data_IF_842921885060
#
_entry.id   IF_842921885060
#
_cell.length_a   1.000
_cell.length_b   1.000
_cell.length_c   1.000
_cell.angle_alpha   90.00
_cell.angle_beta   90.00
_cell.angle_gamma   90.00
#
_symmetry.space_group_name_H-M   'P 1'
#
loop_
_entity.id
_entity.type
_entity.pdbx_description
1 polymer ?
#
# COMPACT_ATOMS: atom_id res chain seq x y z
N UNK A 1 -15.17 3.54 30.93
CA UNK A 1 -15.29 3.41 29.54
C UNK A 1 -16.37 4.32 28.92
N UNK A 2 -16.36 4.15 27.36
CA UNK A 2 -16.94 5.43 26.92
C UNK A 2 -18.57 4.20 26.73
N UNK A 3 -19.38 5.07 25.84
CA UNK A 3 -20.98 5.01 26.05
C UNK A 3 -20.99 4.24 24.53
N UNK A 4 -20.14 4.60 23.65
CA UNK A 4 -19.91 3.70 22.33
C UNK A 4 -18.91 2.90 22.17
N UNK A 5 -18.94 1.76 21.26
CA UNK A 5 -18.31 1.03 20.42
C UNK A 5 -17.57 1.67 19.26
N UNK A 6 -15.95 1.16 19.05
CA UNK A 6 -15.58 1.51 18.28
C UNK A 6 -16.22 1.05 16.56
N UNK A 7 -16.93 1.62 15.55
CA UNK A 7 -17.83 1.37 14.63
C UNK A 7 -16.38 0.68 13.60
N UNK A 8 -15.10 0.46 13.70
CA UNK A 8 -13.70 -0.05 13.24
C UNK A 8 -13.99 -1.04 13.42
N UNK A 9 -14.19 -2.16 14.43
CA UNK A 9 -13.90 -3.22 14.74
C UNK A 9 -15.44 -4.28 13.80
N UNK A 10 -14.88 -5.12 13.60
CA UNK A 10 -15.41 -6.24 12.81
C UNK A 10 -17.09 -6.60 13.13
N UNK A 11 -17.29 -6.77 14.39
CA UNK A 11 -18.48 -7.03 15.03
C UNK A 11 -19.42 -5.33 14.54
N UNK A 12 -18.68 -4.34 14.80
CA UNK A 12 -19.87 -3.08 14.60
C UNK A 12 -19.82 -2.96 13.83
N UNK A 13 -18.80 -2.76 12.28
CA UNK A 13 -18.94 -2.61 10.90
C UNK A 13 -20.06 -3.51 10.74
N UNK A 14 -20.03 -4.51 10.77
CA UNK A 14 -21.20 -5.86 9.92
C UNK A 14 -22.75 -5.34 10.57
N UNK A 15 -22.42 -5.13 11.81
CA UNK A 15 -24.05 -4.72 12.53
C UNK A 15 -24.44 -3.50 11.79
N UNK A 16 -23.92 -2.33 11.65
CA UNK A 16 -24.30 -1.45 11.60
C UNK A 16 -24.64 -1.04 9.83
N UNK A 17 -23.55 -1.36 9.03
CA UNK A 17 -23.58 -1.71 7.21
C UNK A 17 -23.87 -2.95 7.01
N UNK A 18 -23.74 -3.92 7.65
CA UNK A 18 -24.63 -5.49 7.45
C UNK A 18 -25.85 -5.61 7.73
N UNK A 19 -26.40 -4.42 8.72
CA UNK A 19 -27.83 -5.51 8.80
C UNK A 19 -28.78 -4.44 8.86
N UNK A 20 -28.06 -3.25 8.53
CA UNK A 20 -29.53 -1.71 8.26
C UNK A 20 -28.88 -1.60 6.61
N UNK A 21 -30.06 -1.38 5.70
CA UNK A 21 -30.14 -1.31 4.47
C UNK A 21 -29.65 -0.41 3.93
N UNK A 22 -30.87 1.21 4.96
CA UNK A 22 -30.39 2.86 4.97
C UNK A 22 -29.15 2.95 4.87
N UNK A 23 -28.34 2.65 6.12
CA UNK A 23 -27.22 3.18 6.18
C UNK A 23 -26.01 2.95 5.46
N UNK A 24 -25.66 1.68 4.97
CA UNK A 24 -24.87 0.81 3.90
C UNK A 24 -26.09 2.31 2.70
N UNK A 25 -27.02 2.30 2.37
CA UNK A 25 -26.92 3.03 1.17
C UNK A 25 -26.48 4.42 1.13
N UNK A 26 -26.92 4.62 2.38
CA UNK A 26 -26.24 6.48 2.79
C UNK A 26 -24.78 6.29 2.60
N UNK A 27 -24.02 5.52 2.93
CA UNK A 27 -22.46 5.43 3.28
C UNK A 27 -22.52 5.26 1.78
N UNK A 28 -22.89 4.59 0.77
CA UNK A 28 -22.32 4.02 -0.90
C UNK A 28 -22.28 5.29 -1.43
N UNK A 29 -23.51 6.05 -1.42
CA UNK A 29 -23.75 7.27 -2.16
C UNK A 29 -23.39 8.48 -1.75
N UNK A 30 -22.71 8.35 -0.56
CA UNK A 30 -21.97 9.48 0.43
C UNK A 30 -20.57 9.21 -0.23
N UNK A 31 -19.66 7.89 -0.49
CA UNK A 31 -18.30 7.76 -1.40
C UNK A 31 -18.19 7.19 -2.02
N UNK A 32 -19.32 6.72 -2.93
CA UNK A 32 -18.96 5.90 -4.27
C UNK A 32 -18.85 7.39 -5.11
N UNK A 33 -18.42 7.21 -6.21
CA UNK A 33 -18.35 8.41 -7.74
C UNK A 33 -18.91 8.14 -8.18
N UNK A 34 -20.48 8.30 -7.71
CA UNK A 34 -21.52 7.76 -8.01
C UNK A 34 -22.45 9.20 -8.76
N UNK A 35 -22.78 9.27 -10.07
CA UNK A 35 -23.66 10.10 -10.49
C UNK A 35 -24.83 10.04 -9.72
N UNK A 36 -25.56 11.30 -10.38
CA UNK A 36 -26.50 11.95 -9.41
C UNK A 36 -28.39 10.73 -10.07
N UNK A 37 -27.78 10.37 -11.24
CA UNK A 37 -28.66 9.17 -11.53
C UNK A 37 -28.37 7.83 -11.52
N UNK A 38 -27.49 7.96 -10.88
CA UNK A 38 -26.59 6.71 -10.53
C UNK A 38 -26.79 6.25 -8.67
N UNK A 39 -27.22 7.00 -8.45
CA UNK A 39 -27.71 6.95 -6.97
C UNK A 39 -28.37 5.32 -6.65
N UNK A 40 -28.02 4.73 -5.55
CA UNK A 40 -28.33 3.70 -4.73
C UNK A 40 -29.51 4.06 -4.12
N UNK A 41 -30.67 3.12 -4.66
CA UNK A 41 -32.13 3.76 -4.23
C UNK A 41 -32.82 2.24 -3.13
N UNK A 42 -32.18 1.01 -3.18
CA UNK A 42 -32.61 0.00 -2.79
C UNK A 42 -31.52 -1.15 -2.90
N UNK A 43 -31.14 -2.20 -1.78
CA UNK A 43 -30.25 -3.50 -2.19
C UNK A 43 -30.63 -4.25 -1.58
N UNK A 44 -30.31 -4.98 -1.87
CA UNK A 44 -30.40 -6.99 -1.18
C UNK A 44 -29.08 -7.05 -0.61
N UNK A 45 -28.87 -7.57 0.47
CA UNK A 45 -27.70 -8.36 1.19
C UNK A 45 -27.42 -9.68 0.25
N UNK A 46 -25.77 -9.64 -0.12
CA UNK A 46 -25.64 -10.92 -0.67
C UNK A 46 -24.84 -11.46 0.20
N UNK A 47 -25.00 -13.19 0.77
CA UNK A 47 -23.93 -14.07 1.48
C UNK A 47 -22.54 -13.79 0.93
N UNK A 48 -21.29 -13.43 1.77
CA UNK A 48 -20.38 -13.19 1.59
C UNK A 48 -19.35 -14.26 1.00
N UNK A 49 -20.27 -16.02 1.56
CA UNK A 49 -19.73 -16.89 0.85
C UNK A 49 -20.05 -17.27 -0.04
N UNK A 50 -21.18 -16.03 -1.24
CA UNK A 50 -21.42 -16.78 -2.69
C UNK A 50 -20.26 -16.17 -3.80
N UNK A 51 -19.53 -15.15 -3.20
CA UNK A 51 -18.25 -15.22 -3.90
C UNK A 51 -17.90 -16.39 -4.93
N UNK A 52 -17.88 -16.93 -5.87
CA UNK A 52 -18.25 -18.80 -5.97
C UNK A 52 -16.35 -19.05 -6.07
N UNK A 53 -15.99 -20.04 -5.50
CA UNK A 53 -14.84 -21.00 -4.93
C UNK A 53 -14.86 -21.51 -5.89
N UNK A 54 -13.95 -21.28 -6.86
CA UNK A 54 -13.28 -21.93 -8.20
C UNK A 54 -12.87 -23.83 -7.86
N UNK A 55 -11.92 -23.66 -6.94
CA UNK A 55 -11.43 -25.29 -5.75
C UNK A 55 -12.20 -25.24 -4.41
N UNK A 56 -11.84 -26.43 -3.79
CA UNK A 56 -11.92 -26.61 -2.58
C UNK A 56 -10.75 -25.49 -1.69
N UNK A 57 -9.59 -25.50 -2.51
CA UNK A 57 -8.30 -24.92 -1.64
C UNK A 57 -8.17 -23.57 -1.98
N UNK A 58 -9.58 -22.75 -2.84
CA UNK A 58 -9.35 -21.19 -2.45
C UNK A 58 -9.57 -20.86 -1.01
N UNK A 59 -8.67 -19.63 -0.84
CA UNK A 59 -8.43 -19.36 0.66
C UNK A 59 -10.25 -18.32 0.52
N UNK A 60 -11.11 -18.49 1.76
CA UNK A 60 -12.03 -17.62 1.96
C UNK A 60 -12.16 -16.10 1.79
N UNK A 61 -12.79 -15.62 0.73
CA UNK A 61 -12.80 -14.21 0.78
C UNK A 61 -13.82 -13.89 1.30
N UNK A 62 -13.61 -13.59 2.82
CA UNK A 62 -14.69 -12.61 3.47
C UNK A 62 -14.38 -11.46 3.13
N UNK A 63 -15.59 -11.12 2.96
CA UNK A 63 -15.91 -9.55 2.93
C UNK A 63 -16.47 -9.07 4.18
N UNK A 64 -16.46 -7.52 4.62
CA UNK A 64 -17.56 -7.16 5.84
C UNK A 64 -18.80 -7.24 5.06
N UNK A 65 -19.12 -6.41 3.98
CA UNK A 65 -20.50 -6.36 3.23
C UNK A 65 -20.38 -6.27 1.95
N UNK A 66 -21.41 -7.54 1.37
CA UNK A 66 -21.85 -6.95 -0.05
C UNK A 66 -22.94 -7.01 0.13
N UNK A 67 -23.38 -6.32 -0.86
CA UNK A 67 -25.14 -5.63 -1.52
C UNK A 67 -25.18 -5.96 -3.00
N UNK A 68 -26.42 -5.68 -3.59
CA UNK A 68 -26.80 -5.78 -4.92
C UNK A 68 -27.49 -4.91 -4.65
N UNK A 69 -27.64 -3.54 -5.45
CA UNK A 69 -28.72 -2.88 -5.98
C UNK A 69 -30.02 -3.19 -7.05
N UNK A 70 -30.94 -2.26 -7.05
CA UNK A 70 -31.85 -2.77 -7.69
C UNK A 70 -31.70 -2.78 -9.77
N UNK A 71 -30.61 -2.04 -10.08
CA UNK A 71 -29.79 -2.26 -11.49
C UNK A 71 -29.05 -3.62 -11.27
N UNK A 72 -28.75 -4.22 -10.17
CA UNK A 72 -28.14 -5.40 -10.33
C UNK A 72 -26.37 -5.04 -10.48
N UNK A 73 -25.95 -3.79 -10.10
CA UNK A 73 -24.51 -3.61 -9.54
C UNK A 73 -24.29 -3.79 -8.50
N UNK A 74 -23.02 -4.12 -8.42
CA UNK A 74 -22.44 -5.12 -7.18
C UNK A 74 -21.66 -4.28 -6.31
N UNK A 75 -21.50 -4.00 -4.70
CA UNK A 75 -20.96 -3.31 -3.88
C UNK A 75 -20.39 -4.16 -2.77
N UNK A 76 -19.18 -3.74 -2.73
CA UNK A 76 -18.25 -4.24 -1.67
C UNK A 76 -17.81 -3.58 -0.31
N UNK A 77 -18.03 -3.19 1.11
CA UNK A 77 -17.46 -2.74 1.69
C UNK A 77 -16.91 -3.47 2.16
N UNK A 78 -15.34 -3.05 2.73
CA UNK A 78 -14.02 -3.68 3.54
C UNK A 78 -14.19 -2.33 4.45
N UNK A 79 -13.51 -2.80 6.14
CA UNK A 79 -12.98 -2.29 6.60
C UNK A 79 -11.73 -2.88 7.21
N UNK A 80 -10.59 -2.40 6.96
CA UNK A 80 -9.18 -3.00 7.35
C UNK A 80 -8.29 -2.22 8.14
N UNK A 81 -8.27 -2.49 9.39
CA UNK A 81 -7.43 -2.10 10.66
C UNK A 81 -6.01 -2.00 10.39
N UNK A 82 -5.22 -2.88 9.58
CA UNK A 82 -3.83 -2.72 9.49
C UNK A 82 -3.32 -3.29 7.73
N UNK A 83 -2.85 -2.22 7.28
CA UNK A 83 -2.29 -2.09 5.82
C UNK A 83 -1.46 -3.48 5.59
N UNK A 84 -1.63 -4.02 4.47
CA UNK A 84 -0.29 -4.84 3.83
C UNK A 84 -0.46 -4.82 2.24
N UNK A 85 0.77 -4.93 1.39
CA UNK A 85 0.56 -4.90 0.58
C UNK A 85 -0.09 -5.88 -0.15
N UNK A 86 -0.19 -6.98 -0.10
CA UNK A 86 -1.17 -7.94 -0.49
C UNK A 86 -2.82 -6.55 -0.03
N UNK A 87 -3.17 -6.46 0.57
CA UNK A 87 -4.83 -6.00 0.69
C UNK A 87 -5.09 -5.66 -1.18
N UNK A 88 -4.36 -4.44 -1.47
CA UNK A 88 -4.96 -4.09 -2.66
C UNK A 88 -4.70 -5.31 -3.73
N UNK A 89 -4.36 -6.48 -3.68
CA UNK A 89 -4.12 -7.12 -4.43
C UNK A 89 -5.31 -8.38 -4.13
N UNK A 90 -5.67 -8.31 -2.45
CA UNK A 90 -7.02 -9.07 -2.44
C UNK A 90 -8.67 -8.41 -2.78
N UNK A 91 -8.56 -6.96 -2.78
CA UNK A 91 -9.74 -5.65 -2.90
C UNK A 91 -10.09 -6.50 -4.31
N UNK A 92 -8.97 -6.33 -5.51
CA UNK A 92 -8.52 -6.53 -6.87
C UNK A 92 -9.17 -7.92 -7.03
N UNK A 93 -8.93 -8.97 -6.41
CA UNK A 93 -9.09 -10.16 -6.39
C UNK A 93 -10.79 -10.31 -5.60
N UNK A 94 -11.48 -9.63 -4.98
CA UNK A 94 -12.35 -10.15 -4.49
C UNK A 94 -13.07 -9.51 -5.36
N UNK A 95 -13.18 -8.39 -5.94
CA UNK A 95 -13.82 -7.51 -6.95
C UNK A 95 -14.55 -7.93 -8.29
N UNK A 96 -13.17 -8.91 -8.91
CA UNK A 96 -13.08 -9.07 -9.91
C UNK A 96 -13.69 -10.86 -9.63
N UNK A 97 -13.67 -11.49 -8.86
CA UNK A 97 -14.43 -12.75 -8.48
C UNK A 97 -16.06 -12.44 -8.72
N UNK A 98 -16.15 -11.33 -7.90
CA UNK A 98 -17.89 -10.88 -8.04
C UNK A 98 -18.23 -10.16 -9.51
N UNK A 99 -17.42 -9.99 -10.68
CA UNK A 99 -17.56 -9.41 -11.53
C UNK A 99 -17.68 -10.39 -12.22
N UNK A 100 -17.18 -11.68 -12.14
CA UNK A 100 -17.37 -12.89 -12.95
C UNK A 100 -18.41 -13.99 -12.69
N UNK A 101 -18.65 -14.02 -10.98
CA UNK A 101 -19.65 -14.52 -10.86
C UNK A 101 -21.13 -14.09 -11.44
N UNK A 102 -21.07 -13.04 -12.35
CA UNK A 102 -22.32 -12.49 -12.80
C UNK A 102 -22.51 -12.98 -14.35
N UNK A 103 -21.33 -13.87 -14.37
CA UNK A 103 -21.27 -14.77 -16.04
C UNK A 103 -21.93 -15.91 -15.73
N UNK A 104 -23.11 -15.90 -16.89
CA UNK A 104 -23.46 -17.40 -16.92
C UNK A 104 -23.13 -18.47 -18.13
N UNK A 105 -23.49 -19.60 -18.24
CA UNK A 105 -22.29 -20.15 -19.22
C UNK A 105 -23.68 -20.19 -20.23
N UNK A 106 -23.12 -19.25 -21.52
CA UNK A 106 -24.17 -18.64 -22.84
C UNK A 106 -24.76 -17.90 -22.27
N UNK A 107 -24.32 -16.36 -21.40
CA UNK A 107 -24.77 -15.55 -21.03
C UNK A 107 -24.74 -14.32 -22.35
N UNK A 108 -25.43 -12.74 -22.51
CA UNK A 108 -24.64 -11.93 -23.09
C UNK A 108 -23.75 -11.10 -22.47
N UNK A 109 -22.80 -10.84 -22.83
CA UNK A 109 -21.75 -9.93 -21.78
C UNK A 109 -22.47 -8.64 -21.23
N UNK A 110 -23.48 -8.16 -22.50
CA UNK A 110 -24.04 -6.32 -22.26
C UNK A 110 -24.80 -6.56 -20.73
N UNK A 111 -24.99 -7.49 -20.20
CA UNK A 111 -25.79 -7.94 -18.61
C UNK A 111 -24.88 -7.90 -17.33
N UNK A 112 -23.42 -8.06 -18.18
CA UNK A 112 -22.85 -7.38 -16.88
C UNK A 112 -22.25 -5.96 -16.15
N UNK A 113 -22.34 -5.95 -14.95
CA UNK A 113 -23.01 -4.80 -14.33
C UNK A 113 -21.58 -4.13 -13.90
N UNK A 114 -20.97 -2.93 -13.19
CA UNK A 114 -19.77 -2.82 -12.44
C UNK A 114 -19.84 -3.30 -11.20
N UNK A 115 -18.98 -3.89 -10.39
CA UNK A 115 -18.94 -4.52 -8.94
C UNK A 115 -17.84 -2.92 -8.81
N UNK A 116 -18.52 -2.20 -7.30
CA UNK A 116 -17.87 -1.14 -6.75
C UNK A 116 -17.03 -1.90 -5.15
N UNK A 117 -15.81 -1.61 -5.17
CA UNK A 117 -15.30 -2.38 -3.97
C UNK A 117 -15.21 -1.07 -2.91
N UNK A 118 -15.67 -0.39 -2.04
CA UNK A 118 -15.33 0.53 -1.19
C UNK A 118 -14.83 0.14 0.36
N UNK A 119 -13.42 0.56 0.18
CA UNK A 119 -12.41 -0.32 1.08
C UNK A 119 -11.68 0.88 2.33
N UNK A 120 -12.19 0.76 3.52
CA UNK A 120 -11.65 2.04 4.17
C UNK A 120 -10.88 1.21 5.12
N UNK A 121 -9.41 2.52 4.95
CA UNK A 121 -8.06 1.34 5.88
C UNK A 121 -7.70 2.55 6.99
N UNK A 122 -7.52 1.79 8.01
CA UNK A 122 -7.41 2.59 9.17
C UNK A 122 -5.73 2.67 9.30
N UNK A 123 -4.56 3.03 8.38
CA UNK A 123 -3.49 3.22 7.95
C UNK A 123 -3.19 4.00 7.14
N UNK A 124 -2.08 4.94 7.01
CA UNK A 124 -1.61 5.51 5.98
C UNK A 124 -0.84 4.27 5.11
N UNK A 125 -1.30 4.47 3.52
CA UNK A 125 -0.34 3.41 2.57
C UNK A 125 0.13 4.04 1.51
N UNK A 126 -0.06 5.05 0.68
CA UNK A 126 0.24 5.55 0.14
C UNK A 126 1.26 7.59 1.10
N UNK A 127 2.33 7.42 1.14
CA UNK A 127 3.17 8.13 2.26
C UNK A 127 3.58 9.70 1.21
N UNK A 128 3.43 9.85 -0.24
CA UNK A 128 4.12 10.50 -0.67
C UNK A 128 2.91 11.24 -1.28
N UNK A 129 1.53 10.81 -1.03
CA UNK A 129 0.16 11.96 -1.28
C UNK A 129 -0.51 12.04 0.27
N UNK A 130 -0.84 13.39 0.21
CA UNK A 130 -1.91 13.67 1.41
C UNK A 130 -3.55 13.54 1.32
N UNK A 131 -3.82 12.96 0.14
CA UNK A 131 -5.04 12.76 -0.19
C UNK A 131 -5.45 11.62 0.56
N UNK A 132 -6.90 11.32 1.19
CA UNK A 132 -7.29 10.29 2.05
C UNK A 132 -8.20 9.28 0.91
N UNK A 133 -8.47 9.94 -0.11
CA UNK A 133 -9.53 9.45 -0.60
C UNK A 133 -9.06 9.02 -2.29
N UNK A 134 -9.01 7.75 -2.50
CA UNK A 134 -8.13 6.88 -3.75
C UNK A 134 -8.91 6.50 -4.50
N UNK A 135 -9.26 6.73 -5.66
CA UNK A 135 -10.37 6.68 -7.15
C UNK A 135 -9.49 5.34 -8.13
N UNK A 136 -10.06 4.04 -8.18
CA UNK A 136 -9.15 3.60 -9.41
C UNK A 136 -10.04 2.35 -10.31
N UNK A 137 -10.07 3.00 -11.58
CA UNK A 137 -10.93 2.38 -12.54
C UNK A 137 -10.18 2.37 -13.80
N UNK A 138 -10.87 1.12 -14.88
CA UNK A 138 -9.94 0.87 -16.37
C UNK A 138 -10.05 2.01 -16.92
N UNK A 139 -9.37 2.80 -17.62
CA UNK A 139 -9.15 3.88 -18.87
C UNK A 139 -8.27 3.67 -19.46
N UNK A 140 -8.21 4.15 -20.52
CA UNK A 140 -7.03 3.89 -21.95
C UNK A 140 -5.71 4.99 -21.25
N UNK A 141 -4.63 4.50 -21.73
CA UNK A 141 -3.49 5.22 -21.06
C UNK A 141 -3.07 6.63 -21.77
N UNK A 142 -3.11 6.83 -22.77
CA UNK A 142 -3.31 9.04 -23.32
C UNK A 142 -4.70 9.25 -23.31
N UNK A 143 -5.98 8.30 -23.33
CA UNK A 143 -7.44 9.37 -23.21
C UNK A 143 -8.05 9.11 -22.05
N UNK A 144 -7.47 9.00 -21.46
CA UNK A 144 -8.25 9.11 -19.94
C UNK A 144 -10.07 8.89 -19.37
N UNK A 145 -10.26 9.92 -20.68
CA UNK A 145 -12.09 9.97 -20.48
C UNK A 145 -12.29 8.74 -21.04
N UNK A 146 -11.50 7.60 -22.33
CA UNK A 146 -12.12 6.56 -22.48
C UNK A 146 -12.07 5.27 -21.17
N UNK A 147 -13.12 5.24 -20.75
CA UNK A 147 -12.72 4.23 -19.72
C UNK A 147 -13.92 2.96 -20.36
N UNK A 148 -13.03 1.67 -19.60
CA UNK A 148 -13.85 0.34 -19.67
C UNK A 148 -14.52 0.21 -18.38
N UNK A 149 -15.63 -0.01 -18.61
CA UNK A 149 -16.86 0.35 -16.99
C UNK A 149 -16.72 -1.39 -16.86
N UNK A 150 -16.77 -1.52 -15.00
CA UNK A 150 -16.38 -2.87 -15.22
C UNK A 150 -16.00 -3.12 -13.51
N UNK A 151 -14.84 -2.60 -13.50
CA UNK A 151 -13.95 -2.67 -11.50
C UNK A 151 -13.94 -0.73 -11.63
N UNK A 152 -14.79 -0.76 -10.02
CA UNK A 152 -14.23 0.81 -9.75
C UNK A 152 -13.64 0.58 -7.72
N UNK A 153 -12.58 0.24 -7.80
CA UNK A 153 -12.03 0.42 -6.38
C UNK A 153 -11.52 1.63 -5.80
N UNK A 154 -12.61 2.00 -4.60
CA UNK A 154 -12.04 3.08 -3.64
C UNK A 154 -11.96 2.79 -2.44
N UNK A 155 -10.00 3.31 -2.32
CA UNK A 155 -9.64 3.12 -0.65
C UNK A 155 -9.73 4.60 0.14
N UNK A 156 -9.90 4.47 1.49
CA UNK A 156 -10.12 5.78 2.25
C UNK A 156 -9.34 5.52 3.44
N UNK A 157 -7.98 6.02 3.54
CA UNK A 157 -6.97 6.31 4.52
C UNK A 157 -7.61 7.02 5.58
N UNK A 158 -8.14 6.45 6.20
CA UNK A 158 -9.03 6.87 7.46
C UNK A 158 -8.14 8.18 8.18
N UNK A 159 -6.75 7.83 8.68
CA UNK A 159 -5.63 8.67 9.36
C UNK A 159 -5.13 9.95 8.50
N UNK A 160 -5.60 9.69 7.33
CA UNK A 160 -5.22 10.81 6.49
C UNK A 160 -6.75 12.19 6.60
N UNK A 161 -7.48 11.59 6.75
CA UNK A 161 -9.23 12.54 6.91
C UNK A 161 -8.95 13.85 7.78
N UNK A 162 -9.11 14.45 7.92
CA UNK A 162 -9.30 15.85 8.85
C UNK A 162 -10.47 16.54 8.38
N UNK A 163 -11.45 16.74 9.45
CA UNK A 163 -12.85 17.36 8.83
C UNK A 163 -12.08 18.77 8.35
N UNK A 164 -12.97 19.24 7.41
CA UNK A 164 -12.87 20.06 6.63
C UNK A 164 -14.34 21.07 6.83
N UNK A 165 -14.47 22.06 7.06
CA UNK A 165 -15.65 23.06 7.39
C UNK A 165 -16.93 22.64 5.43
N UNK A 166 -17.88 22.09 6.29
CA UNK A 166 -18.99 21.69 5.37
C UNK A 166 -19.19 22.30 4.12
N UNK A 167 -18.96 21.81 2.69
CA UNK A 167 -19.27 21.95 1.83
C UNK A 167 -19.76 20.95 1.19
N UNK A 168 -20.03 20.87 -0.15
CA UNK A 168 -20.63 20.08 -1.03
C UNK A 168 -20.90 18.37 -0.93
N UNK A 169 -19.83 17.91 -0.31
CA UNK A 169 -20.09 16.49 0.35
C UNK A 169 -20.00 16.31 2.36
N UNK A 170 -21.80 17.12 2.42
CA UNK A 170 -21.66 16.87 4.05
C UNK A 170 -21.73 15.53 4.08
N UNK A 171 -22.31 14.53 3.57
CA UNK A 171 -22.69 13.49 4.24
C UNK A 171 -21.06 12.60 4.36
N UNK A 172 -20.53 12.63 3.00
CA UNK A 172 -19.21 11.95 3.36
C UNK A 172 -18.37 12.61 4.69
N UNK A 173 -18.44 13.34 4.54
CA UNK A 173 -17.82 14.25 5.68
C UNK A 173 -18.55 13.51 7.19
N UNK A 174 -19.08 13.47 7.44
CA UNK A 174 -20.36 12.94 8.50
C UNK A 174 -20.23 11.54 8.83
N UNK A 175 -19.73 10.52 7.71
CA UNK A 175 -19.40 8.94 7.75
C UNK A 175 -18.26 9.06 8.07
N UNK A 176 -17.41 10.14 7.50
CA UNK A 176 -15.14 9.78 7.95
C UNK A 176 -15.71 10.24 9.43
N UNK A 177 -16.16 11.32 9.79
CA UNK A 177 -15.92 11.77 10.88
C UNK A 177 -16.25 10.49 11.93
N UNK A 178 -17.74 10.14 11.85
CA UNK A 178 -18.34 8.90 12.24
C UNK A 178 -17.28 8.02 12.65
N UNK A 179 -16.50 7.35 11.50
CA UNK A 179 -15.41 6.50 11.32
C UNK A 179 -14.19 6.82 12.70
N UNK A 180 -13.76 7.63 12.21
CA UNK A 180 -12.89 8.60 13.03
C UNK A 180 -12.74 9.33 14.48
N UNK A 181 -14.15 9.64 14.41
CA UNK A 181 -14.30 10.22 16.37
C UNK A 181 -14.61 9.22 16.84
N UNK A 182 -15.69 8.37 16.59
CA UNK A 182 -16.20 7.25 17.56
C UNK A 182 -15.73 6.41 18.30
N UNK A 183 -14.82 6.07 18.98
CA UNK A 183 -14.45 5.27 19.66
C UNK A 183 -14.69 4.59 20.90
N UNK A 184 -14.11 3.40 21.74
CA UNK A 184 -14.49 2.69 23.14
C UNK A 184 -14.14 3.78 24.38
N UNK A 185 -13.87 4.82 23.97
CA UNK A 185 -13.45 6.05 25.04
C UNK A 185 -14.35 7.12 24.51
N UNK A 186 -15.22 7.52 23.65
CA UNK A 186 -16.39 8.47 23.63
C UNK A 186 -17.15 8.10 24.44
N UNK A 187 -17.48 9.56 25.38
CA UNK A 187 -18.98 9.72 26.38
C UNK A 187 -20.08 10.11 25.68
N UNK A 188 -19.61 11.23 25.02
CA UNK A 188 -20.73 12.34 24.11
C UNK A 188 -20.37 12.11 22.52
N UNK A 189 -21.00 12.20 21.43
CA UNK A 189 -20.65 12.38 20.22
C UNK A 189 -20.84 13.58 19.75
N UNK A 190 -20.28 13.99 18.95
CA UNK A 190 -20.39 15.49 18.15
C UNK A 190 -21.57 15.41 17.77
N UNK A 191 -22.38 17.09 18.20
CA UNK A 191 -23.78 17.45 17.86
C UNK A 191 -23.87 17.00 16.53
N UNK A 192 -23.23 17.35 15.98
CA UNK A 192 -23.65 16.88 14.07
C UNK A 192 -23.73 16.10 13.55
N UNK A 193 -23.01 15.03 14.08
CA UNK A 193 -23.55 13.61 14.00
C UNK A 193 -24.59 13.21 14.68
N UNK A 194 -25.23 13.43 15.92
CA UNK A 194 -26.07 13.31 16.17
C UNK A 194 -27.76 14.38 15.95
N UNK A 195 -27.77 14.95 15.06
CA UNK A 195 -28.56 15.85 14.36
C UNK A 195 -28.51 15.28 12.51
N UNK A 196 -27.48 14.36 12.25
CA UNK A 196 -27.97 13.67 11.17
C UNK A 196 -29.08 12.33 11.19
N UNK A 197 -29.85 12.26 10.77
CA UNK A 197 -31.06 11.05 11.22
C UNK A 197 -29.89 9.68 10.99
N UNK A 198 -29.45 9.18 9.73
CA UNK A 198 -28.41 8.20 9.56
C UNK A 198 -27.30 7.90 10.41
N UNK A 199 -27.01 8.73 10.66
CA UNK A 199 -25.51 8.82 11.45
C UNK A 199 -26.03 8.73 12.85
N UNK A 200 -26.62 9.49 13.52
CA UNK A 200 -27.35 9.50 14.60
C UNK A 200 -28.14 7.40 14.88
N UNK A 201 -28.99 7.51 14.26
CA UNK A 201 -29.17 5.91 13.90
C UNK A 201 -28.09 4.79 14.64
N UNK A 202 -26.76 5.28 13.38
CA UNK A 202 -25.54 4.26 13.19
C UNK A 202 -25.07 4.49 14.70
N UNK A 203 -25.11 5.86 15.35
CA UNK A 203 -24.58 6.00 16.86
C UNK A 203 -25.56 4.60 18.10
N UNK A 204 -26.37 4.83 17.76
CA UNK A 204 -27.44 4.09 18.84
C UNK A 204 -27.16 2.64 18.78
N UNK A 205 -27.14 1.93 17.41
CA UNK A 205 -26.39 0.92 17.33
C UNK A 205 -25.13 0.56 17.96
N UNK A 206 -24.57 1.48 18.07
CA UNK A 206 -22.97 1.25 18.64
C UNK A 206 -23.04 1.50 20.26
N UNK A 207 -24.23 1.60 20.35
CA UNK A 207 -24.78 1.82 22.13
C UNK A 207 -24.30 1.12 23.19
N UNK A 208 -23.12 0.51 24.38
CA UNK A 208 -22.96 -0.82 24.38
C UNK A 208 -23.69 -1.18 25.12
N UNK A 209 -25.16 -0.76 25.77
CA UNK A 209 -25.76 -1.36 26.18
C UNK A 209 -26.27 -2.30 25.17
N UNK A 210 -26.86 -2.49 24.00
CA UNK A 210 -27.44 -2.67 22.80
C UNK A 210 -26.62 -4.27 22.81
N UNK A 211 -25.63 -4.72 23.04
CA UNK A 211 -25.16 -6.06 22.98
C UNK A 211 -24.96 -6.72 24.24
N UNK A 212 -25.07 -7.84 23.77
CA UNK A 212 -25.02 -9.07 24.57
C UNK A 212 -23.44 -9.38 25.14
N UNK A 213 -23.60 -10.04 26.20
CA UNK A 213 -21.91 -10.46 26.82
C UNK A 213 -21.31 -11.30 25.84
N UNK A 214 -22.03 -12.15 24.62
CA UNK A 214 -21.49 -12.70 23.93
C UNK A 214 -20.90 -12.42 22.53
N UNK A 215 -21.51 -11.05 22.04
CA UNK A 215 -21.15 -10.14 21.24
C UNK A 215 -19.63 -9.15 21.78
N UNK A 216 -19.53 -8.55 23.45
CA UNK A 216 -18.80 -7.91 23.76
C UNK A 216 -17.39 -9.01 23.90
N UNK A 217 -17.82 -10.34 23.99
CA UNK A 217 -16.13 -11.21 23.93
C UNK A 217 -15.63 -11.44 22.55
N UNK A 218 -16.56 -11.41 21.59
CA UNK A 218 -16.01 -10.91 20.10
C UNK A 218 -15.20 -10.44 20.02
N UNK A 219 -16.18 -8.59 20.56
CA UNK A 219 -15.58 -7.29 20.36
C UNK A 219 -14.20 -7.53 20.36
N UNK A 220 -14.02 -7.33 22.20
CA UNK A 220 -12.88 -7.83 22.82
C UNK A 220 -11.84 -8.78 22.43
N UNK A 221 -12.14 -9.89 21.62
CA UNK A 221 -11.27 -10.92 21.23
C UNK A 221 -10.74 -9.94 19.58
N UNK A 222 -11.46 -9.39 19.47
CA UNK A 222 -10.87 -8.47 17.81
C UNK A 222 -9.90 -7.60 17.99
N UNK A 223 -10.05 -6.71 18.98
CA UNK A 223 -8.93 -5.67 19.62
C UNK A 223 -8.06 -6.49 19.86
N UNK A 224 -7.96 -7.62 20.53
CA UNK A 224 -6.61 -8.64 21.59
C UNK A 224 -6.15 -8.35 19.87
N UNK A 225 -6.84 -9.26 19.15
CA UNK A 225 -6.38 -9.58 17.75
C UNK A 225 -5.38 -8.79 16.77
N UNK A 226 -5.99 -7.42 16.66
CA UNK A 226 -5.23 -5.95 16.21
C UNK A 226 -4.15 -5.63 16.85
N UNK A 227 -4.31 -5.64 18.13
CA UNK A 227 -3.12 -5.00 19.48
C UNK A 227 -2.26 -6.23 18.97
N UNK A 228 -1.96 -7.83 18.79
CA UNK A 228 -0.78 -9.03 18.59
C UNK A 228 -0.59 -8.38 17.04
N UNK A 229 -1.30 -7.82 16.22
CA UNK A 229 -0.80 -8.00 14.34
C UNK A 229 -0.12 -6.72 15.15
N UNK A 230 -0.18 -5.60 15.51
CA UNK A 230 0.29 -4.38 15.66
C UNK A 230 1.75 -4.22 16.10
N UNK A 231 1.99 -5.32 17.34
CA UNK A 231 3.01 -5.81 17.93
C UNK A 231 3.60 -6.04 17.11
N UNK A 232 3.86 -7.41 16.45
CA UNK A 232 4.36 -8.20 15.59
C UNK A 232 4.85 -6.66 14.38
N UNK A 233 3.79 -6.27 13.29
CA UNK A 233 4.41 -5.45 12.79
C UNK A 233 5.35 -4.38 12.86
N UNK A 234 5.00 -3.87 14.25
CA UNK A 234 6.22 -2.98 14.80
C UNK A 234 7.69 -3.56 15.25
N UNK A 235 7.67 -5.16 15.60
CA UNK A 235 9.01 -5.58 16.14
C UNK A 235 9.63 -6.18 14.31
N UNK A 236 8.29 -6.26 13.11
CA UNK A 236 9.54 -6.14 12.00
C UNK A 236 10.18 -5.07 11.72
N UNK A 237 9.54 -4.06 11.82
CA UNK A 237 9.57 -3.16 11.18
C UNK A 237 10.92 -2.74 11.83
N UNK A 238 10.95 -2.70 13.46
CA UNK A 238 12.41 -2.19 14.27
C UNK A 238 13.37 -3.19 14.08
N UNK A 239 13.54 -4.76 13.19
CA UNK A 239 13.94 -5.77 12.82
C UNK A 239 14.69 -5.05 11.52
N UNK A 240 13.67 -4.61 10.79
CA UNK A 240 14.14 -4.26 9.67
C UNK A 240 15.00 -2.77 9.55
N UNK A 241 14.91 -1.74 10.36
CA UNK A 241 15.48 -0.11 10.44
C UNK A 241 16.65 -0.70 10.89
N UNK A 242 16.97 -1.83 11.88
CA UNK A 242 18.10 -2.30 12.32
C UNK A 242 19.39 -2.69 11.84
N UNK A 243 18.69 -3.68 10.67
CA UNK A 243 19.36 -4.11 9.51
C UNK A 243 19.68 -3.14 8.45
N UNK A 244 18.86 -2.32 8.03
CA UNK A 244 19.39 -1.01 7.61
C UNK A 244 20.31 -0.11 7.44
N UNK A 245 20.47 0.09 9.20
CA UNK A 245 21.46 0.49 9.89
C UNK A 245 22.93 -0.13 9.51
N UNK A 246 22.49 -1.24 9.73
CA UNK A 246 23.94 -2.22 9.83
C UNK A 246 24.24 -2.56 8.25
N UNK A 247 23.74 -2.36 7.22
CA UNK A 247 23.97 -2.82 5.58
C UNK A 247 24.78 -1.16 5.38
N UNK A 248 23.90 0.26 5.82
CA UNK A 248 24.43 1.38 5.67
C UNK A 248 26.07 1.69 5.93
N UNK A 249 26.03 1.24 7.41
CA UNK A 249 27.68 0.59 7.84
C UNK A 249 28.57 0.66 7.02
N UNK A 250 28.70 -0.83 6.91
CA UNK A 250 28.81 -1.94 6.21
C UNK A 250 29.62 -1.60 4.48
N UNK A 251 28.06 -0.48 3.96
CA UNK A 251 28.68 0.10 2.46
C UNK A 251 29.88 1.38 2.58
N UNK A 252 29.50 1.92 4.20
CA UNK A 252 30.56 3.00 4.08
C UNK A 252 31.95 2.45 4.33
N UNK A 253 32.30 1.11 5.22
CA UNK A 253 33.51 0.61 5.42
C UNK A 253 33.94 -0.11 3.67
N UNK A 254 33.21 -0.31 3.01
CA UNK A 254 33.98 -0.90 1.78
C UNK A 254 33.81 0.22 0.89
N UNK A 255 33.44 1.30 1.22
CA UNK A 255 33.85 2.78 0.54
C UNK A 255 35.16 2.97 0.72
N UNK A 256 35.45 3.29 1.70
CA UNK A 256 36.98 3.42 2.57
C UNK A 256 37.67 2.26 2.61
N UNK A 257 37.59 1.24 2.29
CA UNK A 257 38.15 -0.09 2.00
C UNK A 257 38.71 0.19 0.39
N UNK A 258 37.87 0.71 -0.41
CA UNK A 258 38.35 0.51 -2.01
C UNK A 258 38.67 1.88 -2.40
N UNK A 259 38.65 3.23 -1.58
CA UNK A 259 39.68 4.47 -2.12
C UNK A 259 41.42 3.92 -1.10
N UNK A 260 41.13 3.47 -0.50
CA UNK A 260 42.21 2.96 0.00
C UNK A 260 43.31 1.95 -1.15
N UNK A 261 42.53 1.17 -1.23
CA UNK A 261 42.94 0.23 -2.95
C UNK A 261 43.06 1.39 -3.69
N UNK A 262 42.73 2.32 -4.58
CA UNK A 262 42.42 3.31 -5.31
C UNK A 262 44.18 3.82 -4.76
N UNK A 263 44.28 4.09 -3.78
CA UNK A 263 45.38 4.95 -3.54
C UNK A 263 46.54 4.11 -3.35
N UNK A 264 46.62 3.01 -3.13
CA UNK A 264 47.75 1.94 -3.47
C UNK A 264 48.34 2.10 -4.96
N UNK A 265 47.06 1.68 -5.78
CA UNK A 265 47.17 1.59 -6.92
C UNK A 265 47.78 2.53 -7.49
N UNK A 266 47.49 3.38 -7.71
CA UNK A 266 47.82 5.40 -8.06
C UNK A 266 49.08 5.27 -7.51
N UNK A 267 49.53 4.86 -6.12
CA UNK A 267 51.46 4.94 -5.85
C UNK A 267 52.33 3.88 -6.73
N UNK A 268 51.81 2.62 -6.90
CA UNK A 268 51.99 1.59 -7.16
C UNK A 268 52.60 1.88 -8.82
N UNK A 269 51.40 2.34 -9.65
CA UNK A 269 51.38 2.93 -10.78
C UNK A 269 53.05 3.97 -10.82
N UNK A 270 52.94 5.22 -10.15
CA UNK A 270 54.21 5.55 -10.36
C UNK A 270 55.05 5.44 -9.86
N UNK A 271 55.41 4.78 -8.94
CA UNK A 271 56.56 3.79 -8.47
C UNK A 271 57.19 3.30 -9.88
N UNK A 272 56.36 2.31 -10.52
CA UNK A 272 56.16 1.68 -11.81
C UNK A 272 56.96 2.80 -12.47
N UNK A 273 56.31 3.55 -12.97
CA UNK A 273 56.97 4.76 -13.83
C UNK A 273 58.27 5.53 -14.02
N UNK A 274 58.21 5.60 -12.50
CA UNK A 274 59.71 6.68 -11.82
C UNK A 274 61.09 5.17 -12.00
N UNK A 275 60.64 3.99 -11.56
CA UNK A 275 61.57 3.31 -11.87
C UNK A 275 62.28 2.94 -13.37
N UNK A 276 60.74 2.43 -14.43
CA UNK A 276 61.39 3.10 -16.32
C UNK A 276 61.62 4.16 -16.99
N UNK A 277 61.56 5.37 -15.70
CA UNK A 277 62.40 6.34 -16.00
C UNK A 277 63.61 6.63 -16.06
N UNK A 278 64.04 5.70 -14.77
CA UNK A 278 65.42 5.48 -14.51
C UNK A 278 66.48 4.31 -15.58
N UNK A 279 65.35 3.34 -15.65
CA UNK A 279 66.25 2.44 -16.81
C UNK A 279 66.21 2.94 -18.37
N UNK A 280 65.14 4.05 -18.60
CA UNK A 280 65.76 4.98 -20.11
C UNK A 280 66.79 5.87 -19.51
N UNK A 281 66.74 6.34 -18.43
CA UNK A 281 68.06 7.42 -18.26
C UNK A 281 69.42 6.67 -18.61
N UNK A 282 69.15 5.62 -17.51
CA UNK A 282 70.22 4.34 -17.20
C UNK A 282 70.82 3.94 -19.08
N UNK A 283 69.80 3.61 -19.89
CA UNK A 283 70.19 3.37 -21.12
C UNK A 283 71.05 4.27 -22.03
N UNK A 284 69.96 5.33 -21.86
CA UNK A 284 70.89 6.76 -22.88
C UNK A 284 72.09 6.77 -22.20
N UNK A 285 72.32 6.88 -20.52
CA UNK A 285 73.89 6.85 -20.46
C UNK A 285 74.94 6.02 -21.00
N UNK A 286 74.15 4.63 -20.78
CA UNK A 286 74.97 3.41 -22.04
C UNK A 286 75.21 3.77 -23.32
N UNK A 287 74.13 3.63 -24.02
CA UNK A 287 74.39 4.22 -25.50
C UNK A 287 75.34 5.45 -25.63
N UNK A 288 75.25 6.53 -25.26
CA UNK A 288 76.26 7.62 -25.06
C UNK A 288 77.63 7.21 -25.23
N UNK A 289 78.07 6.30 -24.14
CA UNK A 289 79.36 5.23 -23.73
C UNK A 289 79.59 4.44 -24.80
N UNK A 290 78.66 4.07 -25.81
CA UNK A 290 79.44 3.02 -26.81
C UNK A 290 79.09 2.01 -26.82
N UNK A 291 78.05 1.60 -25.30
CA UNK A 291 77.78 0.12 -25.10
C UNK A 291 77.16 -0.48 -26.04
N UNK A 292 76.90 -1.97 -26.51
CA UNK A 292 76.09 -2.58 -27.31
C UNK A 292 74.72 -2.65 -27.12
N UNK A 293 73.95 -2.98 -28.14
CA UNK A 293 72.76 -3.17 -27.49
C UNK A 293 71.84 -3.64 -26.81
N UNK A 294 72.61 -4.89 -27.36
CA UNK A 294 72.42 -6.11 -25.83
C UNK A 294 72.51 -6.10 -24.96
N UNK A 295 73.49 -5.48 -24.25
CA UNK A 295 74.21 -5.42 -23.22
C UNK A 295 73.48 -4.65 -22.32
N UNK A 296 73.20 -3.22 -23.08
CA UNK A 296 71.98 -2.05 -22.60
C UNK A 296 70.53 -3.07 -22.20
N UNK A 297 70.16 -4.12 -23.33
CA UNK A 297 69.00 -4.18 -22.77
C UNK A 297 68.85 -5.38 -21.38
N UNK A 298 69.93 -5.82 -21.42
CA UNK A 298 70.34 -7.12 -20.48
C UNK A 298 69.84 -6.47 -19.19
N UNK A 299 70.90 -5.21 -18.84
CA UNK A 299 70.79 -4.55 -18.14
C UNK A 299 69.63 -3.96 -17.48
N UNK A 300 68.84 -3.11 -18.56
CA UNK A 300 67.52 -2.04 -18.34
C UNK A 300 66.62 -3.09 -17.98
N UNK A 301 66.26 -4.13 -19.08
CA UNK A 301 65.13 -4.68 -19.35
C UNK A 301 64.24 -3.69 -20.45
N UNK A 302 65.07 -2.82 -21.02
CA UNK A 302 64.04 -2.13 -22.10
C UNK A 302 64.26 -2.99 -23.30
N UNK A 303 63.14 -2.92 -24.31
CA UNK A 303 63.49 -3.66 -25.12
C UNK A 303 64.76 -3.07 -26.35
N UNK A 304 64.84 -3.52 -27.53
CA UNK A 304 65.89 -3.20 -27.97
C UNK A 304 65.74 -2.41 -29.08
N UNK A 305 63.66 -1.85 -29.28
CA UNK A 305 62.99 -0.90 -30.32
C UNK A 305 63.31 0.44 -29.35
N UNK A 306 62.78 0.25 -28.05
CA UNK A 306 62.68 1.03 -27.16
C UNK A 306 64.23 1.71 -26.78
N UNK A 307 65.29 1.05 -27.33
CA UNK A 307 66.67 1.32 -26.86
C UNK A 307 67.19 2.33 -27.89
N UNK A 308 66.82 1.63 -29.22
CA UNK A 308 67.07 2.28 -30.69
C UNK A 308 66.21 3.54 -30.88
N UNK A 309 65.13 4.17 -30.13
CA UNK A 309 64.88 5.30 -30.35
C UNK A 309 65.04 6.09 -29.30
N UNK A 310 65.58 5.77 -27.73
CA UNK A 310 66.66 6.85 -27.10
C UNK A 310 67.55 7.47 -27.70
#
# INVERSE_FOLDING_TARGET
MGKYLDPRADLTFKKVFGEHKNLVISLLNALLPLKDDERVESIEYWPAEKIPKRTQVEKDSIVDVCCKDNKNREFIVEMQMTWTESFKKRVLLNASKAYVAQSEAGGVYDTLQPVYALNFVNENFMKDVDDYYHYYHLVHDKYTDKVIDGLHLVFVELKKFKPQTFTEKKMQVLWLRFLTEITDKTLEAPAELLENPEVSEALKILEIGAYSPGEMRAYDKFWDYISRQRTIANDIRREVEKAKAEIAVAKAEIAVANAKVEEANAEAEKAKAKLKQKDIDTARRMKAKGYAIADIAEITGLTVEEIEGL
#
